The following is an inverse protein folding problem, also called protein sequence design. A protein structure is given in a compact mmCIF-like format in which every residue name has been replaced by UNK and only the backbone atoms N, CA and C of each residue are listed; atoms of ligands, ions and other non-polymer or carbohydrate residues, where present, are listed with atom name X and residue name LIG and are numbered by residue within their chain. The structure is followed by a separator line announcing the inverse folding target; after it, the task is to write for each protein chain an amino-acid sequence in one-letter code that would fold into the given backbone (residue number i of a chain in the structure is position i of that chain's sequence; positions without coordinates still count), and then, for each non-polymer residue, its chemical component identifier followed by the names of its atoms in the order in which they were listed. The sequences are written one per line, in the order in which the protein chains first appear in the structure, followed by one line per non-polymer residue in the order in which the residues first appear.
data_IF_730183236554
#
_entry.id   IF_730183236554
#
_cell.length_a   1.000
_cell.length_b   1.000
_cell.length_c   1.000
_cell.angle_alpha   90.00
_cell.angle_beta   90.00
_cell.angle_gamma   90.00
#
_symmetry.space_group_name_H-M   'P 1'
#
loop_
_entity.id
_entity.type
_entity.pdbx_description
1 polymer ?
#
# COMPACT_ATOMS: atom_id res chain seq x y z
N UNK A 1 7.05 19.25 20.56
CA UNK A 1 7.78 19.20 19.44
C UNK A 1 6.72 18.97 18.20
N UNK A 2 7.32 19.73 16.92
CA UNK A 2 6.36 19.29 15.73
C UNK A 2 6.06 17.59 14.98
N UNK A 3 5.26 17.53 15.11
CA UNK A 3 4.67 16.17 14.37
C UNK A 3 3.91 16.33 12.91
N UNK A 4 5.50 15.21 12.24
CA UNK A 4 4.93 15.11 10.47
C UNK A 4 4.06 14.21 10.28
N UNK A 5 3.46 14.06 9.38
CA UNK A 5 2.78 13.29 8.30
C UNK A 5 2.80 13.07 7.16
N UNK A 6 3.53 12.37 6.91
CA UNK A 6 3.94 12.01 5.32
C UNK A 6 2.31 11.24 4.43
N UNK A 7 1.98 11.73 3.53
CA UNK A 7 1.34 10.10 3.25
C UNK A 7 1.73 9.98 1.67
N UNK A 8 1.89 8.64 0.81
CA UNK A 8 2.50 8.35 0.43
C UNK A 8 1.12 7.44 -0.57
N UNK A 9 1.46 7.76 -2.16
CA UNK A 9 0.40 7.14 -3.02
C UNK A 9 1.39 6.54 -4.01
N UNK A 10 1.18 5.13 -4.41
CA UNK A 10 2.25 4.26 -5.17
C UNK A 10 1.34 3.58 -6.07
N UNK A 11 1.94 3.11 -6.99
CA UNK A 11 1.28 2.98 -8.33
C UNK A 11 2.18 2.69 -9.33
N UNK A 12 2.47 1.45 -10.28
CA UNK A 12 3.25 0.97 -11.64
C UNK A 12 2.16 0.41 -12.48
N UNK A 13 2.87 0.45 -13.85
CA UNK A 13 2.14 -0.47 -15.10
C UNK A 13 3.03 -0.90 -16.01
N UNK A 14 3.19 -1.91 -15.85
CA UNK A 14 3.93 -3.12 -16.29
C UNK A 14 3.76 -3.24 -17.54
N UNK A 15 4.70 -3.21 -19.00
CA UNK A 15 4.21 -3.40 -20.33
C UNK A 15 4.90 -4.78 -20.91
N UNK A 16 5.86 -5.14 -20.24
CA UNK A 16 6.55 -6.62 -20.21
C UNK A 16 8.09 -5.92 -20.89
N UNK A 17 8.77 -6.92 -21.90
CA UNK A 17 9.80 -7.10 -21.53
C UNK A 17 10.71 -6.21 -23.20
N UNK A 18 9.71 -5.75 -24.14
CA UNK A 18 10.13 -4.47 -24.83
C UNK A 18 9.40 -3.02 -24.76
N UNK A 19 8.94 -2.94 -23.64
CA UNK A 19 8.57 -1.60 -23.02
C UNK A 19 8.74 -1.05 -21.77
N UNK A 20 9.61 -0.20 -21.70
CA UNK A 20 9.73 0.85 -20.56
C UNK A 20 8.52 0.70 -19.44
N UNK A 21 8.50 0.26 -18.22
CA UNK A 21 7.16 -0.02 -17.48
C UNK A 21 7.33 1.37 -16.37
N UNK A 22 6.44 2.49 -16.04
CA UNK A 22 6.06 3.48 -15.58
C UNK A 22 5.63 2.78 -13.73
N UNK A 23 6.41 3.39 -13.15
CA UNK A 23 6.23 4.08 -11.73
C UNK A 23 5.40 5.41 -11.49
N UNK A 24 4.44 5.67 -10.82
CA UNK A 24 4.08 6.76 -10.44
C UNK A 24 3.87 6.99 -8.95
N UNK A 25 4.00 8.42 -8.59
CA UNK A 25 3.72 8.92 -6.88
C UNK A 25 3.44 9.70 -6.96
N UNK A 26 2.33 10.29 -6.00
CA UNK A 26 1.89 11.41 -5.90
C UNK A 26 1.99 11.46 -3.49
N UNK A 27 2.57 12.67 -3.08
CA UNK A 27 2.95 12.71 -1.70
C UNK A 27 2.33 13.92 -0.97
N UNK A 28 1.89 14.00 -0.07
CA UNK A 28 1.41 15.56 1.09
C UNK A 28 2.56 15.13 1.99
N UNK A 29 2.95 16.18 2.88
CA UNK A 29 3.71 16.13 3.83
C UNK A 29 2.90 17.34 4.56
N UNK A 30 2.32 16.94 5.79
CA UNK A 30 2.03 17.37 6.62
C UNK A 30 2.54 17.66 8.18
N UNK A 31 2.11 19.14 8.61
CA UNK A 31 3.06 19.24 10.07
C UNK A 31 2.00 20.12 10.96
N UNK A 32 1.85 18.85 11.86
CA UNK A 32 0.64 19.45 12.69
C UNK A 32 -0.82 19.31 12.18
N UNK A 33 -1.20 18.73 11.09
CA UNK A 33 -2.36 19.17 10.45
C UNK A 33 -2.36 20.07 9.09
N UNK A 34 -1.13 20.85 9.45
CA UNK A 34 -1.01 21.98 8.44
C UNK A 34 -0.12 21.38 6.99
N UNK A 35 -0.95 21.52 6.05
CA UNK A 35 -0.02 21.32 4.49
C UNK A 35 1.10 21.93 4.36
N UNK A 36 2.76 21.31 4.36
CA UNK A 36 3.84 21.86 4.39
C UNK A 36 3.83 21.96 2.86
N UNK A 37 3.80 20.03 1.99
CA UNK A 37 4.39 20.53 1.05
C UNK A 37 3.15 19.53 0.08
N UNK A 38 3.02 19.42 -0.91
CA UNK A 38 2.26 18.80 -2.14
C UNK A 38 3.46 18.37 -3.25
N UNK A 39 3.43 17.07 -3.50
CA UNK A 39 3.85 17.03 -4.89
C UNK A 39 3.12 16.72 -5.88
N UNK A 40 2.83 17.82 -7.24
CA UNK A 40 1.97 17.27 -8.34
C UNK A 40 2.75 15.58 -8.61
N UNK A 41 1.66 15.10 -9.15
CA UNK A 41 1.53 13.66 -9.58
C UNK A 41 3.05 13.73 -10.79
N UNK A 42 3.78 12.56 -10.11
CA UNK A 42 5.11 12.25 -10.92
C UNK A 42 5.09 11.02 -11.37
N UNK A 43 5.10 11.08 -13.23
CA UNK A 43 5.60 9.67 -13.48
C UNK A 43 7.40 9.75 -13.81
N UNK A 44 7.61 7.97 -13.53
CA UNK A 44 9.12 7.76 -13.49
C UNK A 44 9.41 6.30 -14.15
N UNK A 45 10.39 6.25 -15.35
CA UNK A 45 10.89 4.76 -15.66
C UNK A 45 11.08 4.08 -14.43
N UNK A 46 10.56 2.61 -14.83
CA UNK A 46 10.78 1.83 -13.67
C UNK A 46 11.64 0.68 -14.47
N UNK A 47 11.97 0.67 -15.39
CA UNK A 47 12.81 0.15 -16.13
C UNK A 47 11.40 -0.92 -17.08
N UNK A 48 12.70 -2.24 -17.74
CA UNK A 48 11.70 -3.10 -18.30
C UNK A 48 11.79 -4.09 -17.02
N UNK A 49 10.15 -4.34 -16.97
CA UNK A 49 9.66 -5.47 -15.78
C UNK A 49 8.54 -5.91 -16.47
N UNK A 50 8.71 -7.44 -16.04
CA UNK A 50 7.45 -8.45 -16.70
C UNK A 50 6.29 -8.51 -15.77
N UNK A 51 6.40 -8.58 -14.43
CA UNK A 51 6.51 -8.68 -13.12
C UNK A 51 5.44 -7.44 -12.53
N UNK A 52 4.03 -7.31 -12.38
CA UNK A 52 2.94 -6.26 -11.72
C UNK A 52 3.86 -5.83 -10.31
N UNK A 53 3.54 -6.87 -9.85
CA UNK A 53 4.17 -6.74 -8.42
C UNK A 53 5.23 -6.17 -7.81
N UNK A 54 6.36 -6.76 -9.01
CA UNK A 54 7.65 -6.09 -8.71
C UNK A 54 8.10 -5.00 -9.32
N UNK A 55 7.31 -4.47 -9.92
CA UNK A 55 6.68 -3.02 -10.44
C UNK A 55 6.30 -2.18 -9.30
N UNK A 56 5.63 -2.53 -8.76
CA UNK A 56 4.77 -1.92 -7.16
C UNK A 56 6.07 -1.86 -6.11
N UNK A 57 6.89 -2.81 -6.15
CA UNK A 57 7.86 -2.66 -5.39
C UNK A 57 9.16 -1.70 -5.95
N UNK A 58 9.37 -1.75 -6.99
CA UNK A 58 10.45 -0.94 -7.52
C UNK A 58 10.04 0.71 -7.30
N UNK A 59 8.90 1.19 -7.89
CA UNK A 59 8.19 2.10 -7.38
C UNK A 59 8.27 2.94 -6.19
N UNK A 60 7.70 2.11 -5.02
CA UNK A 60 7.81 2.61 -3.85
C UNK A 60 9.12 2.45 -3.60
N UNK A 61 10.40 1.68 -3.63
CA UNK A 61 11.46 2.17 -3.62
C UNK A 61 12.02 3.31 -3.99
N UNK A 62 11.52 3.77 -4.91
CA UNK A 62 12.32 4.82 -6.13
C UNK A 62 11.23 5.83 -5.71
N UNK A 63 10.49 5.79 -5.06
CA UNK A 63 9.31 6.68 -3.96
C UNK A 63 9.95 7.31 -2.96
N UNK A 64 10.37 5.99 -1.84
CA UNK A 64 10.95 6.58 -0.37
C UNK A 64 12.03 7.07 -0.67
N UNK A 65 13.04 6.62 -1.91
CA UNK A 65 14.62 7.30 -2.35
C UNK A 65 14.40 8.95 -2.05
N UNK A 66 13.80 9.27 -3.11
CA UNK A 66 13.10 10.47 -3.77
C UNK A 66 12.57 11.83 -2.41
N UNK A 67 11.50 11.02 -1.47
CA UNK A 67 11.06 11.05 -0.42
C UNK A 67 11.90 11.54 0.31
N UNK A 68 12.48 10.83 1.17
CA UNK A 68 14.00 10.61 1.78
C UNK A 68 14.85 12.11 1.22
N UNK A 69 15.06 12.00 0.55
CA UNK A 69 16.68 12.67 -0.12
C UNK A 69 15.66 14.16 0.34
N UNK A 70 14.33 14.52 -0.17
CA UNK A 70 13.81 15.78 -0.06
C UNK A 70 13.58 16.47 1.47
N UNK A 71 13.36 15.28 2.32
CA UNK A 71 13.07 15.27 3.49
C UNK A 71 14.63 15.48 4.11
N UNK A 72 15.76 14.97 4.01
CA UNK A 72 16.89 15.51 4.67
C UNK A 72 17.82 16.93 3.90
N UNK A 73 17.12 17.33 2.73
CA UNK A 73 16.97 18.75 2.05
C UNK A 73 16.96 19.59 3.12
N UNK A 74 15.61 19.57 3.51
CA UNK A 74 14.85 20.35 3.53
C UNK A 74 14.64 20.32 5.41
N UNK A 75 15.76 19.48 5.91
CA UNK A 75 16.14 19.47 7.48
C UNK A 75 14.84 19.13 8.24
N UNK A 76 13.80 17.70 7.89
CA UNK A 76 12.89 17.26 8.12
C UNK A 76 13.67 15.63 9.00
N UNK A 77 13.02 15.68 9.99
CA UNK A 77 13.73 14.44 10.53
C UNK A 77 12.90 13.33 10.84
N UNK A 78 13.56 11.99 9.56
CA UNK A 78 12.39 10.50 9.56
C UNK A 78 11.80 10.23 10.92
N UNK A 79 12.64 10.45 11.79
CA UNK A 79 12.29 10.01 13.49
C UNK A 79 11.06 10.78 14.29
N UNK A 80 10.84 12.01 13.59
CA UNK A 80 9.77 12.98 13.48
C UNK A 80 8.50 12.74 12.75
N UNK A 81 8.99 12.11 11.65
CA UNK A 81 7.85 11.79 10.37
C UNK A 81 6.84 10.17 10.80
N UNK A 82 5.78 10.89 10.64
CA UNK A 82 5.28 9.05 10.53
C UNK A 82 4.82 8.96 8.84
N UNK A 83 4.61 7.90 8.38
CA UNK A 83 5.02 7.74 6.86
C UNK A 83 3.60 6.68 6.77
N UNK A 84 2.63 7.07 5.68
CA UNK A 84 1.33 6.62 5.91
C UNK A 84 1.47 6.21 4.25
N UNK A 85 1.98 4.87 3.57
CA UNK A 85 1.94 4.55 2.17
C UNK A 85 0.32 4.17 1.92
N UNK A 86 0.09 4.60 0.56
CA UNK A 86 -1.24 3.91 0.10
C UNK A 86 -1.31 3.37 -1.54
N UNK A 87 -1.66 2.39 -1.20
CA UNK A 87 -1.73 1.30 -3.02
C UNK A 87 -2.89 0.28 -2.97
N UNK A 88 -3.16 0.53 -4.33
CA UNK A 88 -4.29 -0.51 -4.88
C UNK A 88 -3.67 -1.60 -4.97
N UNK A 89 -2.13 -2.40 -4.90
CA UNK A 89 -1.95 -3.48 -4.77
C UNK A 89 -2.29 -4.11 -3.22
N UNK A 90 -3.11 -4.88 -3.46
CA UNK A 90 -3.17 -5.82 -1.73
C UNK A 90 -2.21 -7.13 -1.60
N UNK A 91 -1.73 -7.32 -2.56
CA UNK A 91 -0.19 -8.18 -2.36
C UNK A 91 0.68 -7.46 -1.82
N UNK A 92 1.05 -6.23 -2.87
CA UNK A 92 2.14 -4.81 -1.56
C UNK A 92 1.87 -4.76 -0.35
N UNK A 93 0.26 -4.16 -0.25
CA UNK A 93 -0.32 -3.92 0.96
C UNK A 93 -0.03 -4.91 1.86
N UNK A 94 -0.48 -6.51 1.92
CA UNK A 94 0.25 -7.48 2.80
C UNK A 94 1.29 -7.72 3.15
N UNK A 95 2.25 -7.74 2.03
CA UNK A 95 3.32 -7.81 2.19
C UNK A 95 4.29 -6.59 3.42
N UNK A 96 3.93 -5.56 2.92
CA UNK A 96 4.39 -4.53 3.79
C UNK A 96 4.08 -4.10 5.03
N UNK A 97 2.40 -4.33 5.45
CA UNK A 97 2.15 -4.47 6.86
C UNK A 97 2.68 -5.75 7.33
N UNK A 98 3.21 -6.82 7.05
CA UNK A 98 3.69 -8.34 7.51
C UNK A 98 2.32 -9.40 7.39
N UNK A 99 1.64 -9.00 6.95
CA UNK A 99 0.70 -9.83 7.22
C UNK A 99 1.16 -11.71 5.98
N UNK A 100 1.66 -10.87 4.97
CA UNK A 100 1.81 -11.95 4.09
C UNK A 100 3.41 -11.70 3.49
N UNK A 101 3.84 -13.11 3.63
CA UNK A 101 5.43 -13.13 2.63
C UNK A 101 5.92 -12.56 1.59
N UNK A 102 6.86 -11.91 1.43
CA UNK A 102 7.08 -11.52 0.08
C UNK A 102 7.31 -12.67 -1.10
N UNK A 103 7.57 -12.96 -2.16
CA UNK A 103 8.11 -13.69 -2.74
C UNK A 103 9.72 -14.32 -2.47
N UNK A 104 9.86 -15.55 -2.69
CA UNK A 104 11.39 -15.98 -2.61
C UNK A 104 12.19 -15.77 -3.71
N UNK A 105 11.77 -15.02 -4.81
CA UNK A 105 12.49 -14.80 -5.70
C UNK A 105 13.50 -13.26 -5.31
N UNK A 106 15.13 -13.65 -5.62
CA UNK A 106 16.09 -12.82 -4.97
C UNK A 106 15.76 -11.51 -5.26
N UNK A 107 14.85 -11.15 -6.68
CA UNK A 107 15.07 -10.12 -7.34
C UNK A 107 13.79 -9.07 -6.10
N UNK A 108 12.97 -9.81 -5.60
CA UNK A 108 12.03 -9.58 -4.28
C UNK A 108 12.45 -8.78 -3.22
N UNK A 109 12.94 -10.33 -2.90
CA UNK A 109 13.53 -10.38 -1.33
C UNK A 109 14.40 -8.82 -1.38
N UNK A 110 15.53 -8.53 -2.28
CA UNK A 110 16.20 -7.76 -2.13
C UNK A 110 15.18 -6.27 -2.67
N UNK A 111 14.45 -5.92 -3.57
CA UNK A 111 13.76 -4.35 -2.90
C UNK A 111 12.85 -4.56 -2.16
N UNK A 112 12.07 -5.34 -1.56
CA UNK A 112 11.74 -5.51 -0.26
C UNK A 112 12.48 -5.18 0.64
N UNK A 113 13.74 -5.64 0.80
CA UNK A 113 14.43 -5.51 2.21
C UNK A 113 15.01 -3.91 1.93
N UNK A 114 15.32 -3.38 0.99
CA UNK A 114 15.88 -2.25 0.65
C UNK A 114 14.25 -1.13 0.89
N UNK A 115 13.53 -1.43 0.66
CA UNK A 115 12.10 -0.71 1.09
C UNK A 115 12.52 -0.79 2.40
N UNK A 116 12.21 -1.62 3.56
CA UNK A 116 12.06 -1.87 4.80
C UNK A 116 13.38 -0.99 5.65
N UNK A 117 14.76 -0.96 4.88
CA UNK A 117 15.72 -0.05 5.66
C UNK A 117 15.51 0.97 5.27
N UNK A 118 14.78 1.77 4.36
CA UNK A 118 14.35 2.79 4.05
C UNK A 118 12.86 3.35 4.97
N UNK A 119 12.42 2.52 5.66
CA UNK A 119 10.83 2.56 6.03
C UNK A 119 11.71 2.79 7.66
N UNK A 120 12.96 2.15 8.13
CA UNK A 120 13.00 1.50 9.46
C UNK A 120 13.44 3.05 10.22
N UNK A 121 13.77 3.87 9.20
CA UNK A 121 14.26 5.46 10.31
C UNK A 121 12.71 6.50 10.71
N UNK A 122 11.78 5.90 9.92
CA UNK A 122 11.20 6.81 9.96
C UNK A 122 9.97 6.29 11.74
N UNK A 123 9.17 7.30 12.26
CA UNK A 123 8.74 7.19 13.35
C UNK A 123 7.62 6.25 13.64
N UNK A 124 6.75 5.99 12.86
CA UNK A 124 5.60 5.13 12.51
C UNK A 124 5.66 4.90 10.73
N UNK A 125 5.26 3.84 10.71
CA UNK A 125 5.02 3.20 9.22
C UNK A 125 3.53 2.32 9.61
N UNK A 126 2.52 2.90 8.54
CA UNK A 126 1.66 2.63 8.42
C UNK A 126 1.37 2.11 6.73
N UNK A 127 0.53 1.40 6.15
CA UNK A 127 0.02 0.71 5.05
C UNK A 127 -1.12 0.66 4.93
N UNK A 128 -2.02 1.18 3.75
CA UNK A 128 -3.18 1.23 3.94
C UNK A 128 -3.45 0.58 2.01
N UNK A 129 -4.42 -0.46 2.20
CA UNK A 129 -4.48 -0.55 0.74
C UNK A 129 -6.23 0.35 0.85
N UNK A 130 -6.20 0.59 -0.85
CA UNK A 130 -7.38 1.30 -1.46
C UNK A 130 -7.60 1.15 -2.81
N UNK A 131 -8.96 1.08 -2.92
CA UNK A 131 -9.79 1.05 -4.12
C UNK A 131 -8.46 2.09 -5.45
N UNK A 132 -9.16 0.94 -6.55
CA UNK A 132 -8.52 2.02 -7.60
C UNK A 132 -8.80 3.68 -7.42
N UNK A 133 -10.13 3.47 -7.42
CA UNK A 133 -10.58 5.18 -7.58
C UNK A 133 -9.70 6.01 -6.29
N UNK A 134 -9.38 5.54 -5.04
CA UNK A 134 -8.96 6.21 -3.86
C UNK A 134 -6.91 6.27 -4.43
N UNK A 135 -6.69 5.54 -4.90
CA UNK A 135 -5.42 5.75 -5.47
C UNK A 135 -4.68 6.93 -6.36
N UNK A 136 -4.56 7.63 -5.53
CA UNK A 136 -4.40 8.84 -6.80
C UNK A 136 -2.90 8.67 -7.87
N UNK A 137 -1.94 8.04 -7.30
CA UNK A 137 -0.88 7.22 -8.55
C UNK A 137 -1.43 6.84 -9.13
N UNK A 138 -2.43 5.55 -8.92
CA UNK A 138 -3.36 4.81 -9.86
C UNK A 138 -4.16 5.85 -11.17
N UNK A 139 -5.00 6.27 -10.72
CA UNK A 139 -5.62 7.76 -11.37
C UNK A 139 -4.77 8.36 -12.22
N UNK A 140 -3.56 8.83 -12.15
CA UNK A 140 -2.34 9.64 -12.51
C UNK A 140 -2.08 8.95 -14.17
N UNK A 141 -1.51 7.37 -13.39
CA UNK A 141 -1.01 6.30 -14.58
C UNK A 141 -2.49 6.18 -15.53
N UNK A 142 -3.63 6.14 -15.33
CA UNK A 142 -4.81 6.14 -16.40
C UNK A 142 -5.18 7.21 -17.21
N UNK A 143 -4.43 8.30 -16.83
CA UNK A 143 -4.68 10.05 -16.71
C UNK A 143 -6.11 10.52 -16.34
N UNK A 144 -6.72 10.22 -15.96
CA UNK A 144 -7.68 10.27 -14.63
C UNK A 144 -7.73 11.79 -13.95
N UNK A 145 -6.39 11.82 -13.47
CA UNK A 145 -5.74 12.59 -12.73
C UNK A 145 -5.28 13.26 -13.61
N UNK A 146 -5.71 14.89 -14.08
CA UNK A 146 -5.38 15.77 -15.18
C UNK A 146 -3.72 16.09 -14.87
N UNK A 147 -2.83 16.59 -16.19
CA UNK A 147 -1.55 16.72 -15.50
C UNK A 147 -2.22 18.23 -15.06
N UNK A 148 -1.45 18.58 -14.35
CA UNK A 148 -1.63 20.10 -13.41
C UNK A 148 -0.48 21.13 -14.42
N UNK A 149 -0.82 21.39 -15.56
CA UNK A 149 -0.65 21.92 -16.22
C UNK A 149 -0.55 22.72 -17.06
N UNK A 150 -2.51 23.05 -17.03
CA UNK A 150 -3.09 24.39 -17.71
C UNK A 150 -4.94 23.83 -17.31
N UNK A 151 -5.02 23.64 -15.92
CA UNK A 151 -6.12 24.57 -15.44
C UNK A 151 -6.36 25.42 -14.22
N UNK A 152 -6.35 26.69 -14.26
CA UNK A 152 -6.70 27.59 -13.46
C UNK A 152 -7.54 27.12 -12.31
N UNK A 153 -8.23 25.88 -11.93
CA UNK A 153 -9.01 25.34 -11.00
C UNK A 153 -8.20 24.63 -10.01
N UNK A 154 -8.13 25.25 -8.64
CA UNK A 154 -7.34 24.27 -7.76
C UNK A 154 -8.87 23.00 -7.53
N UNK A 155 -7.90 21.50 -7.56
CA UNK A 155 -8.83 20.17 -7.23
C UNK A 155 -8.71 20.52 -5.80
N UNK A 156 -10.05 20.87 -5.82
CA UNK A 156 -10.17 20.63 -4.03
C UNK A 156 -10.21 19.00 -3.82
N UNK A 157 -9.34 18.47 -3.40
CA UNK A 157 -9.72 16.51 -3.11
C UNK A 157 -10.98 17.04 -1.78
N UNK A 158 -11.79 16.45 -2.28
CA UNK A 158 -13.22 16.32 -1.28
C UNK A 158 -12.68 15.36 -0.52
N UNK A 159 -12.74 15.40 0.62
CA UNK A 159 -12.26 14.32 1.72
C UNK A 159 -13.37 13.36 1.81
N UNK A 160 -12.47 11.76 0.82
CA UNK A 160 -13.96 10.49 1.35
C UNK A 160 -14.26 10.41 2.69
N UNK A 161 -16.13 11.04 2.79
CA UNK A 161 -16.08 10.57 4.13
C UNK A 161 -16.03 9.72 5.12
N UNK A 162 -15.50 9.56 5.90
CA UNK A 162 -14.85 8.74 7.05
C UNK A 162 -15.74 7.54 7.50
N UNK A 163 -16.23 6.32 6.62
CA UNK A 163 -17.23 5.65 6.90
C UNK A 163 -16.24 4.73 8.25
N UNK A 164 -16.86 4.98 9.60
CA UNK A 164 -16.44 4.21 10.88
C UNK A 164 -17.13 2.63 10.63
N UNK A 165 -16.45 2.39 9.93
CA UNK A 165 -16.67 0.57 10.17
C UNK A 165 -16.54 0.44 11.66
N UNK A 166 -16.94 -0.05 13.00
CA UNK A 166 -17.01 -0.34 14.09
C UNK A 166 -16.88 -1.48 14.23
N UNK A 167 -15.38 -2.34 14.26
CA UNK A 167 -14.87 -3.19 13.97
C UNK A 167 -15.03 -3.92 15.97
N UNK A 168 -16.24 -4.19 16.39
CA UNK A 168 -16.00 -4.45 17.71
C UNK A 168 -17.92 -5.35 17.96
N UNK A 169 -17.38 -6.41 17.55
CA UNK A 169 -18.05 -7.70 17.76
C UNK A 169 -18.27 -8.75 16.80
N UNK A 170 -17.40 -9.07 16.47
CA UNK A 170 -17.40 -10.54 16.32
C UNK A 170 -16.31 -11.51 17.04
N UNK A 171 -16.44 -11.80 18.02
CA UNK A 171 -16.13 -13.19 18.80
C UNK A 171 -17.18 -13.11 19.70
N UNK A 172 -18.35 -13.90 19.51
CA UNK A 172 -19.41 -14.87 20.31
C UNK A 172 -20.05 -15.37 19.57
N UNK A 173 -20.14 -16.50 18.67
CA UNK A 173 -20.25 -17.77 18.36
C UNK A 173 -20.39 -18.55 18.75
N UNK A 174 -21.01 -19.43 19.74
CA UNK A 174 -21.05 -20.53 20.66
C UNK A 174 -20.80 -21.81 19.70
N UNK A 175 -19.81 -22.80 19.71
CA UNK A 175 -19.69 -24.11 19.24
C UNK A 175 -20.96 -24.94 20.06
N UNK A 176 -21.99 -25.31 19.07
CA UNK A 176 -22.69 -26.27 20.02
C UNK A 176 -21.80 -27.56 20.64
N UNK A 177 -22.13 -28.16 21.28
CA UNK A 177 -21.55 -29.38 22.21
C UNK A 177 -22.26 -30.51 21.09
N UNK A 178 -21.33 -31.70 20.70
CA UNK A 178 -22.04 -32.46 20.19
C UNK A 178 -21.79 -33.50 21.52
N UNK A 179 -22.32 -34.10 22.02
CA UNK A 179 -22.33 -35.12 23.17
C UNK A 179 -23.12 -36.29 22.28
N UNK A 180 -21.89 -37.45 22.97
CA UNK A 180 -22.48 -38.78 23.34
C UNK A 180 -23.63 -39.22 23.07
N UNK A 181 -24.63 -40.25 22.31
CA UNK A 181 -25.43 -41.00 22.79
C UNK A 181 -25.34 -42.44 21.73
N UNK A 182 -24.39 -43.38 22.17
CA UNK A 182 -24.66 -44.86 21.68
C UNK A 182 -25.84 -45.65 22.19
N UNK A 183 -25.60 -46.70 21.57
CA UNK A 183 -26.82 -47.87 21.07
C UNK A 183 -27.36 -47.68 20.29
N UNK A 184 -27.63 -49.12 19.26
CA UNK A 184 -27.16 -50.15 19.46
C UNK A 184 -27.42 -51.26 18.00
N UNK A 185 -26.86 -52.36 18.49
CA UNK A 185 -26.62 -53.07 17.32
C UNK A 185 -27.71 -53.72 16.52
N UNK A 186 -27.71 -54.53 15.63
CA UNK A 186 -27.86 -55.86 14.61
C UNK A 186 -27.42 -55.83 13.42
N UNK A 187 -26.07 -56.56 13.19
CA UNK A 187 -26.22 -57.67 12.89
C UNK A 187 -27.68 -57.84 11.75
N UNK A 188 -27.30 -57.89 10.13
CA UNK A 188 -27.56 -59.04 9.22
C UNK A 188 -26.87 -58.78 7.87
N UNK A 189 -26.02 -60.06 7.93
CA UNK A 189 -25.07 -60.61 6.34
C UNK A 189 -26.93 -61.30 5.76
N UNK A 190 -26.84 -61.57 4.31
CA UNK A 190 -26.14 -61.99 3.57
C UNK A 190 -26.20 -62.06 2.22
N UNK A 191 -26.29 -62.86 1.07
CA UNK A 191 -25.57 -63.57 0.76
C UNK A 191 -24.70 -63.67 -0.56
N UNK A 192 -23.65 -64.76 -1.12
CA UNK A 192 -22.82 -64.81 -2.39
C UNK A 192 -21.48 -64.25 -2.19
#
# INVERSE_FOLDING_TARGET
MAKYRLVVYVDASCYGEDQNSIGAMVYELRKDNHLEWEQQPEKFSIGTITNSTLGEYIALEKTLQKITGKLKRNKIGLKKTEVEIRTDSQVLARQLDGTNFPSTKVKFLKCYRRIQEQLKPFKKVSVVWKSREENLAGLFLEGKLGDVGNSSEPIVLKKPESIFINVGNIFKKKVPDLINSGKSRTKEEPPF
#
